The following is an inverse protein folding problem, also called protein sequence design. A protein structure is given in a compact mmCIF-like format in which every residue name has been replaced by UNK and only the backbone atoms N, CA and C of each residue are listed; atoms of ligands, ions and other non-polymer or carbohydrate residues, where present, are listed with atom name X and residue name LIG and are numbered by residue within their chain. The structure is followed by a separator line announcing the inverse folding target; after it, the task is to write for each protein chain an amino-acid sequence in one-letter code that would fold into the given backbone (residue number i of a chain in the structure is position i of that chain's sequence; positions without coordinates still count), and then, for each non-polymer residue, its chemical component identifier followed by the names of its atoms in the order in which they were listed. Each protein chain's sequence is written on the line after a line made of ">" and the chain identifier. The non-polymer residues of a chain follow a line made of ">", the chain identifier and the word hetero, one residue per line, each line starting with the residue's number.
data_IF_134928568667
#
_entry.id   IF_134928568667
#
_cell.length_a   1.000
_cell.length_b   1.000
_cell.length_c   1.000
_cell.angle_alpha   90.00
_cell.angle_beta   90.00
_cell.angle_gamma   90.00
#
_symmetry.space_group_name_H-M   'P 1'
#
loop_
_entity.id
_entity.type
_entity.pdbx_description
1 polymer ?
#
# COMPACT_ATOMS: atom_id res chain seq x y z
N UNK A 1 19.29 59.12 24.70
CA UNK A 1 17.85 58.24 24.44
C UNK A 1 17.83 57.57 23.17
N UNK A 2 18.08 57.85 22.25
CA UNK A 2 17.87 56.71 21.24
C UNK A 2 18.63 55.12 21.47
N UNK A 3 19.69 54.79 21.99
CA UNK A 3 20.76 53.85 22.67
C UNK A 3 19.47 53.28 23.43
N UNK A 4 18.94 53.22 24.12
CA UNK A 4 17.86 52.73 25.45
C UNK A 4 16.81 52.03 24.39
N UNK A 5 16.12 53.21 23.59
CA UNK A 5 15.11 52.45 22.12
C UNK A 5 15.65 51.36 21.56
N UNK A 6 16.55 51.27 20.90
CA UNK A 6 17.32 50.01 20.30
C UNK A 6 17.35 49.25 21.31
N UNK A 7 18.17 49.20 22.54
CA UNK A 7 17.81 48.05 23.33
C UNK A 7 16.58 47.10 23.68
N UNK A 8 15.47 47.93 23.89
CA UNK A 8 14.07 47.72 24.11
C UNK A 8 13.77 46.83 22.99
N UNK A 9 13.73 47.16 21.80
CA UNK A 9 12.97 46.79 20.97
C UNK A 9 14.28 45.40 20.55
N UNK A 10 15.34 45.15 20.93
CA UNK A 10 16.03 43.92 20.68
C UNK A 10 15.24 42.49 21.74
N UNK A 11 15.28 43.38 22.96
CA UNK A 11 14.57 42.63 24.10
C UNK A 11 13.21 42.05 23.37
N UNK A 12 12.32 42.97 22.97
CA UNK A 12 11.24 42.92 22.82
C UNK A 12 10.76 41.65 21.35
N UNK A 13 12.22 41.20 20.59
CA UNK A 13 12.32 40.56 19.36
C UNK A 13 12.19 39.12 20.11
N UNK A 14 13.12 39.04 20.76
CA UNK A 14 13.25 37.63 21.16
C UNK A 14 12.32 37.07 22.37
N UNK A 15 11.31 37.49 22.56
CA UNK A 15 10.45 36.94 23.29
C UNK A 15 9.08 36.53 21.71
N UNK A 16 9.54 36.55 21.16
CA UNK A 16 8.81 35.88 19.78
C UNK A 16 9.16 34.58 19.59
N UNK A 17 9.21 33.95 20.76
CA UNK A 17 9.45 32.34 20.94
C UNK A 17 7.90 31.86 20.20
N UNK A 18 7.24 31.25 19.71
CA UNK A 18 6.69 30.60 18.65
C UNK A 18 6.11 29.41 19.35
N UNK A 19 4.93 29.08 19.98
CA UNK A 19 4.42 27.58 19.98
C UNK A 19 4.08 26.77 18.85
N UNK A 20 5.05 26.04 18.76
CA UNK A 20 4.25 25.15 17.65
C UNK A 20 2.82 24.92 17.67
N UNK A 21 2.38 25.09 16.84
CA UNK A 21 0.50 25.07 16.92
C UNK A 21 0.26 23.53 16.94
N UNK A 22 0.08 22.93 18.57
CA UNK A 22 -1.02 21.55 18.60
C UNK A 22 -1.96 21.56 17.68
N UNK A 23 -1.89 21.18 16.31
CA UNK A 23 -3.16 20.99 15.72
C UNK A 23 -3.18 19.71 15.45
N UNK A 24 -4.34 19.20 16.19
CA UNK A 24 -5.33 17.86 15.94
C UNK A 24 -5.36 17.57 14.39
N UNK A 25 -4.58 16.34 13.84
CA UNK A 25 -4.86 15.58 12.27
C UNK A 25 -6.55 15.83 12.20
N UNK A 26 -6.25 16.65 10.81
CA UNK A 26 -8.36 16.66 10.61
C UNK A 26 -8.35 14.68 11.10
N UNK A 27 -9.65 14.54 11.55
CA UNK A 27 -10.46 13.54 11.99
C UNK A 27 -10.55 12.94 10.27
N UNK A 28 -9.90 11.86 10.00
CA UNK A 28 -9.84 11.39 8.42
C UNK A 28 -10.63 10.19 8.19
N UNK A 29 -11.59 10.02 7.63
CA UNK A 29 -12.37 8.67 7.77
C UNK A 29 -11.49 7.27 7.20
N UNK A 30 -11.11 6.56 7.75
CA UNK A 30 -10.18 5.14 6.80
C UNK A 30 -11.50 4.59 6.19
N UNK A 31 -10.55 4.28 5.50
CA UNK A 31 -11.02 3.47 3.83
C UNK A 31 -10.46 2.03 4.16
N UNK A 32 -10.43 0.67 3.82
CA UNK A 32 -10.28 -0.62 3.24
C UNK A 32 -9.92 -0.61 1.93
N UNK A 33 -8.33 -0.91 2.34
CA UNK A 33 -7.68 -1.04 1.49
C UNK A 33 -7.29 -2.51 1.12
N UNK A 34 -7.16 -2.94 -0.11
CA UNK A 34 -6.90 -4.48 -0.30
C UNK A 34 -5.49 -4.42 -1.57
N UNK A 35 -4.71 -4.73 -0.90
CA UNK A 35 -3.23 -5.58 -1.81
C UNK A 35 -3.09 -7.13 -1.91
N UNK A 36 -3.73 -7.00 -3.22
CA UNK A 36 -3.57 -8.59 -4.00
C UNK A 36 -1.86 -9.24 -4.80
N UNK A 37 -1.62 -10.04 -4.44
CA UNK A 37 -0.48 -10.23 -5.15
C UNK A 37 -0.63 -12.33 -5.74
N UNK A 38 -0.94 -12.40 -7.38
CA UNK A 38 -1.06 -13.98 -7.78
C UNK A 38 -0.20 -13.55 -8.59
N UNK A 39 0.30 -14.92 -9.01
CA UNK A 39 1.62 -14.79 -10.23
C UNK A 39 1.76 -16.74 -10.19
N UNK A 40 1.43 -17.66 -11.52
CA UNK A 40 1.36 -18.52 -11.72
C UNK A 40 2.63 -19.31 -11.78
N UNK A 41 3.68 -18.42 -11.53
CA UNK A 41 4.82 -18.98 -10.78
C UNK A 41 5.42 -19.09 -9.52
N UNK A 42 4.39 -18.53 -8.91
CA UNK A 42 4.38 -17.99 -7.44
C UNK A 42 3.33 -19.54 -6.73
N UNK A 43 3.99 -20.27 -5.88
CA UNK A 43 3.12 -21.22 -5.15
C UNK A 43 2.70 -20.47 -3.76
N UNK A 44 2.26 -19.52 -3.82
CA UNK A 44 1.30 -18.42 -2.91
C UNK A 44 0.27 -17.30 -3.29
N UNK A 45 -0.73 -17.24 -2.90
CA UNK A 45 -1.27 -15.85 -2.96
C UNK A 45 -1.21 -15.48 -1.75
N UNK A 46 -0.85 -14.29 -2.10
CA UNK A 46 -0.90 -13.46 -0.94
C UNK A 46 -1.63 -11.89 -0.46
N UNK A 47 -2.84 -11.62 0.27
CA UNK A 47 -3.82 -10.92 -0.04
C UNK A 47 -3.82 -10.04 1.58
N UNK A 48 -3.15 -8.34 1.32
CA UNK A 48 -2.79 -8.10 2.73
C UNK A 48 -4.19 -7.41 2.88
N UNK A 49 -4.88 -7.45 3.69
CA UNK A 49 -6.47 -6.30 3.77
C UNK A 49 -5.85 -5.40 5.36
N UNK A 50 -6.29 -3.76 4.74
CA UNK A 50 -5.77 -2.96 5.90
C UNK A 50 -6.68 -1.83 5.67
N UNK A 51 -6.44 -0.67 6.53
CA UNK A 51 -7.38 0.59 6.63
C UNK A 51 -6.09 1.45 5.47
N UNK A 52 -6.35 2.72 5.22
CA UNK A 52 -5.70 3.31 4.71
C UNK A 52 -4.96 4.12 5.62
N UNK A 53 -3.80 4.50 5.95
CA UNK A 53 -2.76 5.60 6.82
C UNK A 53 -3.10 6.49 6.16
N UNK A 54 -2.98 7.23 7.61
CA UNK A 54 -2.89 8.86 7.54
C UNK A 54 -1.16 9.24 7.24
N UNK A 55 -1.38 10.25 6.51
CA UNK A 55 0.24 10.58 5.67
C UNK A 55 0.81 11.49 7.08
N UNK A 56 0.37 11.71 8.29
CA UNK A 56 0.79 12.31 9.49
C UNK A 56 0.53 11.73 10.62
N UNK A 57 1.88 11.59 11.44
CA UNK A 57 1.84 10.85 12.85
C UNK A 57 1.81 9.48 12.81
N UNK A 58 2.05 8.70 12.00
CA UNK A 58 2.15 7.65 11.74
C UNK A 58 3.54 6.39 11.95
N UNK A 59 3.77 6.33 13.55
CA UNK A 59 4.87 4.89 13.08
C UNK A 59 4.80 3.38 12.34
N UNK A 60 6.03 3.73 12.12
CA UNK A 60 6.09 2.27 11.38
C UNK A 60 5.47 0.99 12.42
N UNK A 61 5.31 1.05 13.75
CA UNK A 61 5.19 0.09 14.52
C UNK A 61 3.58 0.14 14.64
N UNK A 62 2.61 1.11 14.19
CA UNK A 62 1.47 1.31 14.10
C UNK A 62 0.86 0.75 13.57
N UNK A 63 1.43 -0.14 11.88
CA UNK A 63 1.01 -0.25 10.36
C UNK A 63 -0.04 -1.77 11.10
N UNK A 64 0.31 -2.20 11.98
CA UNK A 64 0.18 -3.65 12.82
C UNK A 64 -1.59 -3.23 12.75
N UNK A 65 -2.07 -1.64 13.81
CA UNK A 65 -3.40 -2.11 14.14
C UNK A 65 -4.26 -1.83 13.14
N UNK A 66 -3.53 -1.05 11.96
CA UNK A 66 -4.51 -0.94 10.45
C UNK A 66 -4.83 -1.72 10.02
N UNK A 67 -4.29 -3.55 10.58
CA UNK A 67 -4.59 -4.77 9.41
C UNK A 67 -6.15 -4.84 9.98
N UNK A 68 -6.86 -5.58 8.75
CA UNK A 68 -8.06 -6.45 9.16
C UNK A 68 -7.96 -7.84 9.17
N UNK A 69 -8.30 -8.45 10.11
CA UNK A 69 -7.58 -9.77 10.61
C UNK A 69 -9.25 -10.40 10.70
N UNK A 70 -10.47 -10.04 11.01
CA UNK A 70 -11.51 -10.29 10.57
C UNK A 70 -12.22 -10.86 9.06
N UNK A 71 -11.88 -10.68 8.01
CA UNK A 71 -12.50 -10.77 6.98
C UNK A 71 -12.41 -12.39 5.98
N UNK A 72 -13.40 -12.45 5.50
CA UNK A 72 -13.40 -13.47 4.72
C UNK A 72 -12.93 -13.55 3.70
N UNK A 73 -11.75 -14.36 3.24
CA UNK A 73 -11.16 -13.56 2.11
C UNK A 73 -11.72 -15.05 0.71
N UNK A 74 -12.07 -14.58 -0.08
CA UNK A 74 -11.96 -15.82 -1.10
C UNK A 74 -12.02 -15.15 -2.31
N UNK A 75 -10.77 -15.85 -3.42
CA UNK A 75 -10.67 -15.84 -4.53
C UNK A 75 -11.36 -16.78 -5.81
N UNK A 76 -12.03 -16.60 -6.40
CA UNK A 76 -12.45 -17.30 -7.63
C UNK A 76 -12.28 -17.11 -9.12
N UNK A 77 -12.39 -18.02 -9.49
CA UNK A 77 -12.35 -18.72 -11.58
C UNK A 77 -13.56 -19.22 -11.75
N UNK A 78 -13.66 -19.23 -13.43
CA UNK A 78 -14.59 -19.17 -13.45
C UNK A 78 -14.66 -21.14 -13.49
N UNK A 79 -13.88 -22.15 -13.04
CA UNK A 79 -13.69 -23.44 -12.72
C UNK A 79 -13.85 -23.50 -11.32
N UNK A 80 -13.12 -23.04 -10.46
CA UNK A 80 -12.67 -23.55 -8.99
C UNK A 80 -12.81 -22.22 -8.38
N UNK A 81 -13.14 -22.00 -6.96
CA UNK A 81 -12.89 -20.88 -5.73
C UNK A 81 -12.43 -21.32 -4.70
N UNK A 82 -11.13 -20.31 -4.33
CA UNK A 82 -10.17 -21.27 -2.82
C UNK A 82 -10.55 -19.94 -1.66
N UNK A 83 -10.85 -20.34 -0.64
CA UNK A 83 -11.10 -19.48 0.64
C UNK A 83 -9.53 -19.47 1.05
N UNK A 84 -8.35 -18.11 1.33
CA UNK A 84 -7.61 -17.55 2.29
C UNK A 84 -7.27 -17.80 3.34
N UNK A 85 -6.61 -18.57 4.26
CA UNK A 85 -6.63 -18.02 5.55
C UNK A 85 -5.83 -17.35 6.45
N UNK A 86 -5.87 -16.47 7.39
CA UNK A 86 -5.19 -15.27 7.97
C UNK A 86 -3.90 -15.68 8.50
N UNK A 87 -3.03 -15.47 8.07
CA UNK A 87 -1.78 -16.08 8.79
C UNK A 87 -0.77 -14.73 9.75
N UNK A 88 -1.95 -14.84 10.68
CA UNK A 88 -1.02 -13.57 11.94
C UNK A 88 0.07 -13.27 11.93
N UNK A 89 0.95 -13.80 11.45
CA UNK A 89 2.54 -13.76 11.54
C UNK A 89 2.69 -12.69 11.01
N UNK A 90 2.37 -12.52 9.87
CA UNK A 90 2.78 -11.55 8.70
C UNK A 90 1.61 -10.74 7.94
N UNK A 91 0.30 -10.97 8.90
CA UNK A 91 -0.65 -10.08 8.47
C UNK A 91 -1.52 -9.81 6.84
N UNK A 92 -0.84 -11.42 6.72
CA UNK A 92 -1.69 -11.27 5.41
C UNK A 92 -2.70 -13.17 5.18
N UNK A 93 -3.82 -12.58 4.21
CA UNK A 93 -4.51 -13.95 3.73
C UNK A 93 -3.82 -14.76 3.02
N UNK A 94 -3.44 -16.21 3.11
CA UNK A 94 -2.95 -16.60 2.07
C UNK A 94 -3.83 -18.22 1.71
N UNK A 95 -2.88 -19.07 0.83
CA UNK A 95 -3.30 -20.33 0.55
C UNK A 95 -2.10 -20.82 -0.46
N UNK A 96 -1.49 -22.24 0.40
CA UNK A 96 -0.41 -22.54 -0.11
C UNK A 96 -0.66 -23.91 -1.36
N UNK A 97 -1.71 -24.88 -0.62
CA UNK A 97 -1.47 -26.08 -0.74
C UNK A 97 -2.54 -26.85 -2.39
N UNK A 98 -2.61 -25.66 -3.01
CA UNK A 98 -3.68 -25.58 -4.34
C UNK A 98 -3.67 -24.56 -5.44
N UNK A 99 -3.11 -23.38 -5.18
CA UNK A 99 -2.50 -22.19 -5.79
C UNK A 99 -1.58 -21.98 -7.30
N UNK A 100 -1.02 -23.15 -7.61
CA UNK A 100 -0.04 -23.17 -8.51
C UNK A 100 -1.19 -24.34 -9.64
N UNK A 101 -1.88 -24.93 -9.20
CA UNK A 101 -3.07 -25.48 -10.56
C UNK A 101 -3.85 -24.66 -10.62
N UNK A 102 -4.44 -23.61 -9.61
CA UNK A 102 -5.06 -22.65 -9.57
C UNK A 102 -5.11 -21.88 -10.72
N UNK A 103 -3.70 -21.22 -10.39
CA UNK A 103 -3.60 -19.85 -10.88
C UNK A 103 -2.98 -20.10 -12.60
N UNK A 104 -3.92 -20.02 -13.60
CA UNK A 104 -3.84 -19.88 -14.79
C UNK A 104 -3.29 -19.10 -15.94
N UNK A 105 -2.63 -18.46 -16.57
CA UNK A 105 -2.47 -17.54 -17.75
C UNK A 105 -3.40 -17.58 -18.50
N UNK A 106 -4.35 -16.00 -18.77
CA UNK A 106 -5.04 -15.78 -19.80
C UNK A 106 -6.11 -15.73 -18.86
N UNK A 107 -6.64 -16.29 -17.87
CA UNK A 107 -7.85 -16.34 -16.82
C UNK A 107 -8.30 -15.58 -16.08
N UNK A 108 -9.01 -14.85 -15.86
CA UNK A 108 -9.86 -14.03 -15.02
C UNK A 108 -9.90 -14.24 -13.88
N UNK A 109 -9.58 -13.57 -12.66
CA UNK A 109 -9.97 -13.96 -11.30
C UNK A 109 -10.12 -13.16 -10.55
N UNK A 110 -11.85 -13.42 -9.41
CA UNK A 110 -12.09 -12.51 -8.69
C UNK A 110 -12.20 -12.28 -7.55
N UNK A 111 -11.49 -11.40 -6.74
CA UNK A 111 -11.26 -11.53 -5.25
C UNK A 111 -12.54 -11.37 -4.36
N UNK A 112 -13.24 -11.63 -3.72
CA UNK A 112 -13.93 -11.13 -2.66
C UNK A 112 -13.74 -10.73 -1.18
N UNK A 113 -14.09 -10.00 -0.72
CA UNK A 113 -13.42 -9.76 0.48
C UNK A 113 -14.82 -9.08 1.23
N UNK A 114 -15.42 -10.02 2.52
CA UNK A 114 -16.15 -9.57 2.91
C UNK A 114 -15.98 -9.54 4.78
N UNK A 115 -16.20 -8.34 4.97
CA UNK A 115 -15.54 -8.17 5.72
C UNK A 115 -17.01 -7.43 6.95
N UNK A 116 -16.61 -7.70 8.45
CA UNK A 116 -18.10 -7.01 9.62
C UNK A 116 -17.99 -5.58 9.57
N UNK A 117 -17.24 -4.63 9.26
CA UNK A 117 -17.40 -3.30 9.27
C UNK A 117 -17.59 -2.69 7.87
N UNK A 118 -16.82 -3.12 6.70
CA UNK A 118 -17.16 -2.39 5.47
C UNK A 118 -17.56 -3.17 4.67
N UNK A 119 -18.79 -4.42 4.93
CA UNK A 119 -19.61 -4.97 3.93
C UNK A 119 -18.29 -5.82 2.46
N UNK A 120 -19.13 -5.67 1.64
CA UNK A 120 -18.25 -7.33 0.81
C UNK A 120 -17.83 -6.01 -0.10
N UNK A 121 -16.21 -6.54 -0.53
CA UNK A 121 -15.39 -5.77 -1.45
C UNK A 121 -14.84 -6.94 -2.45
N UNK A 122 -15.24 -6.09 -3.78
CA UNK A 122 -14.45 -6.92 -4.87
C UNK A 122 -13.48 -6.74 -6.00
N UNK A 123 -12.97 -7.37 -6.26
CA UNK A 123 -11.84 -7.14 -7.07
C UNK A 123 -11.87 -7.76 -8.25
N UNK A 124 -11.19 -7.77 -9.53
CA UNK A 124 -11.37 -8.71 -10.85
C UNK A 124 -10.16 -8.55 -11.70
N UNK A 125 -9.35 -9.15 -11.82
CA UNK A 125 -8.24 -9.35 -12.29
C UNK A 125 -7.38 -10.07 -13.85
N UNK A 126 -6.60 -10.16 -14.65
CA UNK A 126 -6.78 -11.27 -16.01
C UNK A 126 -5.01 -11.54 -15.23
N UNK A 127 -4.61 -12.68 -15.06
CA UNK A 127 -3.08 -13.08 -15.36
C UNK A 127 -2.90 -13.20 -16.82
N UNK A 128 -2.03 -12.45 -17.02
CA UNK A 128 -1.50 -12.23 -18.72
C UNK A 128 -1.42 -13.58 -19.17
N UNK A 129 -1.34 -13.51 -20.28
CA UNK A 129 -0.76 -15.26 -21.17
C UNK A 129 0.68 -14.83 -21.51
N UNK A 130 1.20 -13.57 -21.47
CA UNK A 130 2.40 -13.49 -22.42
C UNK A 130 3.52 -13.23 -21.25
N UNK A 131 4.72 -13.75 -21.38
CA UNK A 131 5.64 -13.00 -19.70
C UNK A 131 6.31 -12.02 -20.74
N UNK A 132 6.58 -10.95 -20.44
CA UNK A 132 7.38 -9.95 -21.26
C UNK A 132 8.70 -10.03 -20.52
N UNK A 133 9.70 -10.14 -21.00
CA UNK A 133 11.06 -9.50 -20.76
C UNK A 133 11.49 -8.10 -20.31
N UNK A 134 11.27 -8.23 -19.32
CA UNK A 134 11.84 -7.12 -18.66
C UNK A 134 13.56 -6.87 -19.47
N UNK A 135 13.31 -5.30 -19.81
CA UNK A 135 14.43 -4.52 -20.55
C UNK A 135 15.49 -4.26 -20.01
N UNK A 136 15.48 -3.34 -18.93
CA UNK A 136 16.13 -3.17 -18.09
C UNK A 136 15.91 -2.66 -16.79
N UNK A 137 16.53 -3.04 -15.32
CA UNK A 137 16.06 -2.31 -14.21
C UNK A 137 17.10 -0.98 -14.32
N UNK A 138 16.64 -0.08 -13.82
CA UNK A 138 17.74 1.60 -13.20
C UNK A 138 17.32 1.70 -11.85
N UNK A 139 18.15 1.35 -10.95
CA UNK A 139 18.09 2.09 -9.43
C UNK A 139 18.79 3.77 -9.48
N UNK A 140 17.93 4.67 -8.87
CA UNK A 140 18.85 5.73 -8.73
C UNK A 140 18.70 5.78 -7.04
N UNK A 141 19.76 5.72 -6.39
CA UNK A 141 20.19 5.69 -4.89
C UNK A 141 20.05 7.70 -4.72
N UNK A 142 18.81 7.64 -3.41
CA UNK A 142 18.91 9.44 -3.36
C UNK A 142 19.63 9.43 -2.09
N UNK A 143 20.82 10.07 -2.03
CA UNK A 143 21.58 10.65 -0.82
C UNK A 143 20.17 11.06 0.38
N UNK A 144 19.33 10.60 1.07
CA UNK A 144 18.36 11.15 2.36
C UNK A 144 20.12 11.62 3.28
N UNK A 145 19.89 13.01 3.45
CA UNK A 145 20.65 13.86 4.34
C UNK A 145 20.14 13.17 6.26
N UNK A 146 19.02 12.51 6.14
CA UNK A 146 18.63 11.89 7.68
C UNK A 146 18.13 10.27 6.82
N UNK A 147 19.24 9.55 7.95
CA UNK A 147 19.02 8.23 8.13
C UNK A 147 18.41 7.12 7.70
N UNK A 148 17.64 7.63 6.01
CA UNK A 148 17.00 6.66 5.50
C UNK A 148 17.70 6.22 3.87
N UNK A 149 17.88 5.27 3.56
CA UNK A 149 18.37 5.25 2.48
C UNK A 149 17.30 5.42 1.45
N UNK A 150 16.48 6.01 0.32
CA UNK A 150 15.95 6.52 -0.35
C UNK A 150 15.94 5.36 -1.94
N UNK A 151 15.70 4.73 -2.61
CA UNK A 151 16.36 4.15 -3.64
C UNK A 151 14.61 3.98 -4.54
N UNK A 152 14.96 4.59 -5.74
CA UNK A 152 13.70 4.74 -6.49
C UNK A 152 14.20 3.66 -7.78
N UNK A 153 13.36 2.76 -7.99
CA UNK A 153 13.91 1.88 -8.89
C UNK A 153 13.22 2.02 -9.94
N UNK A 154 13.24 2.30 -11.33
CA UNK A 154 12.68 1.92 -12.73
C UNK A 154 13.09 0.89 -13.64
N UNK A 155 11.71 0.87 -13.84
CA UNK A 155 11.71 -0.89 -14.35
C UNK A 155 10.93 -0.20 -16.14
N UNK A 156 11.86 -0.59 -17.26
CA UNK A 156 11.80 -0.41 -18.19
C UNK A 156 11.26 -2.12 -19.12
N UNK A 157 10.32 -2.28 -19.82
CA UNK A 157 9.64 -3.35 -20.12
C UNK A 157 9.43 -2.89 -21.80
N UNK A 158 9.95 -4.07 -22.60
CA UNK A 158 9.73 -4.18 -24.31
C UNK A 158 8.55 -4.16 -24.80
N UNK A 159 8.42 -3.01 -25.21
CA UNK A 159 6.96 -2.53 -25.77
C UNK A 159 6.38 -3.72 -26.70
N UNK A 160 5.03 -3.94 -26.54
CA UNK A 160 3.81 -3.92 -27.35
C UNK A 160 3.14 -3.14 -27.22
N UNK A 161 2.03 -2.35 -27.79
CA UNK A 161 1.16 -1.64 -28.19
C UNK A 161 0.14 -2.15 -27.48
N UNK A 162 -0.26 -1.52 -26.34
CA UNK A 162 -1.60 -1.97 -25.46
C UNK A 162 -0.43 -2.35 -24.30
N UNK A 163 -0.99 -1.36 -23.32
CA UNK A 163 -0.95 -1.75 -21.63
C UNK A 163 0.44 -1.34 -20.97
N UNK A 164 0.89 -0.69 -20.21
CA UNK A 164 1.42 -0.19 -19.30
C UNK A 164 1.35 -1.07 -18.49
N UNK A 165 2.59 -2.07 -17.88
CA UNK A 165 2.24 -2.90 -16.76
C UNK A 165 2.23 -1.65 -15.83
N UNK A 166 1.06 -1.72 -14.80
CA UNK A 166 0.84 -0.81 -13.48
C UNK A 166 1.14 -2.17 -12.54
N UNK A 167 1.83 -2.24 -11.73
CA UNK A 167 1.98 -2.79 -10.41
C UNK A 167 0.80 -2.55 -10.04
N UNK A 168 -0.28 -3.63 -10.48
CA UNK A 168 -1.87 -3.02 -9.64
C UNK A 168 -1.98 -3.09 -8.33
N UNK A 169 -1.10 -2.13 -7.44
CA UNK A 169 -1.79 -1.45 -6.21
C UNK A 169 -3.18 -1.27 -6.01
N UNK A 170 -4.13 -2.19 -6.13
CA UNK A 170 -5.69 -1.48 -6.31
C UNK A 170 -6.17 -0.83 -5.03
N UNK A 171 -5.55 0.42 -4.91
CA UNK A 171 -6.24 1.24 -4.25
C UNK A 171 -7.19 2.24 -4.80
N UNK A 172 -8.55 0.99 -4.51
CA UNK A 172 -9.68 1.73 -4.63
C UNK A 172 -10.21 2.55 -3.63
N UNK A 173 -10.21 4.19 -4.23
CA UNK A 173 -10.86 5.05 -2.91
C UNK A 173 -12.16 4.98 -3.61
N UNK A 174 -12.88 4.30 -2.84
CA UNK A 174 -14.25 5.13 -2.52
C UNK A 174 -14.26 6.59 -3.10
N UNK A 175 -14.78 7.61 -3.65
CA UNK A 175 -15.09 8.58 -3.34
C UNK A 175 -16.18 8.79 -2.68
#
# INVERSE_FOLDING_TARGET
>A
MHTQILYLLIILSLYSCTKEADIDPPDTQKKPVITCFISPDEPQISVRIGLSIPRFGVDSTQQKKYLIKDARVEIKSIKRSILLSYDASNGIYTASDDTLEFLRPGFIYTLSVQTSNYGILTATTQIPTQTMMCDSVSTKSINARDSYLSINAYIRVQNVNTTVWRWFLMRRFLI
#
